data_IF_850962439122
#
_entry.id   IF_850962439122
#
_cell.length_a   1.000
_cell.length_b   1.000
_cell.length_c   1.000
_cell.angle_alpha   90.00
_cell.angle_beta   90.00
_cell.angle_gamma   90.00
#
_symmetry.space_group_name_H-M   'P 1'
#
loop_
_entity.id
_entity.type
_entity.pdbx_description
1 polymer ?
#
# COMPACT_ATOMS: atom_id res chain seq x y z
N UNK A 1 -24.06 -30.30 -24.92
CA UNK A 1 -22.78 -30.57 -24.39
C UNK A 1 -21.84 -29.35 -23.60
N UNK A 2 -21.83 -29.72 -22.54
CA UNK A 2 -21.10 -28.25 -22.07
C UNK A 2 -19.66 -28.56 -22.46
N UNK A 3 -19.03 -27.96 -23.46
CA UNK A 3 -17.44 -27.45 -23.17
C UNK A 3 -16.79 -27.07 -21.69
N UNK A 4 -16.27 -27.94 -21.21
CA UNK A 4 -16.03 -28.06 -19.94
C UNK A 4 -14.68 -27.09 -20.08
N UNK A 5 -14.57 -25.56 -20.00
CA UNK A 5 -13.18 -25.24 -20.14
C UNK A 5 -12.07 -25.91 -19.23
N UNK A 6 -11.22 -26.05 -19.51
CA UNK A 6 -9.97 -26.56 -19.08
C UNK A 6 -9.49 -25.34 -18.29
N UNK A 7 -9.05 -25.16 -17.26
CA UNK A 7 -8.53 -24.07 -16.55
C UNK A 7 -7.56 -24.03 -17.12
N UNK A 8 -7.07 -22.39 -17.63
CA UNK A 8 -5.19 -22.32 -17.51
C UNK A 8 -4.40 -22.29 -16.23
N UNK A 9 -3.44 -22.99 -16.28
CA UNK A 9 -2.74 -23.02 -15.17
C UNK A 9 -1.48 -22.72 -15.07
N UNK A 10 -1.08 -22.16 -14.29
CA UNK A 10 0.30 -21.81 -14.33
C UNK A 10 1.32 -23.10 -13.30
N UNK A 11 2.17 -23.61 -13.96
CA UNK A 11 3.04 -24.70 -13.26
C UNK A 11 4.13 -24.22 -13.15
N UNK A 12 4.56 -24.73 -11.67
CA UNK A 12 5.69 -24.21 -11.37
C UNK A 12 6.81 -25.54 -11.03
N UNK A 13 7.72 -25.94 -11.43
CA UNK A 13 8.47 -27.13 -10.93
C UNK A 13 10.01 -26.28 -10.65
N UNK A 14 10.97 -26.72 -9.33
CA UNK A 14 12.30 -26.10 -9.11
C UNK A 14 11.65 -25.00 -8.06
N UNK A 15 13.20 -24.30 -7.83
CA UNK A 15 13.39 -23.04 -6.92
C UNK A 15 12.71 -21.41 -7.89
N UNK A 16 11.58 -21.17 -7.54
CA UNK A 16 11.39 -20.26 -8.77
C UNK A 16 12.11 -18.96 -7.76
N UNK A 17 13.25 -17.81 -8.21
CA UNK A 17 13.96 -16.63 -7.43
C UNK A 17 13.26 -15.41 -7.67
N UNK A 18 11.98 -15.71 -7.82
CA UNK A 18 10.49 -14.72 -7.51
C UNK A 18 9.30 -15.23 -6.94
N UNK A 19 8.99 -13.73 -6.36
CA UNK A 19 7.23 -13.98 -6.57
C UNK A 19 6.54 -14.10 -7.07
N UNK A 20 5.70 -15.54 -7.41
CA UNK A 20 5.02 -15.67 -8.64
C UNK A 20 3.13 -15.12 -8.20
N UNK A 21 3.08 -15.02 -6.95
CA UNK A 21 1.53 -15.10 -6.23
C UNK A 21 0.57 -14.33 -6.72
N UNK A 22 0.82 -13.27 -7.51
CA UNK A 22 0.36 -12.09 -8.13
C UNK A 22 -0.33 -12.64 -9.86
N UNK A 23 0.38 -14.02 -10.01
CA UNK A 23 0.40 -14.04 -11.50
C UNK A 23 -0.78 -15.15 -11.88
N UNK A 24 -1.65 -14.98 -12.66
CA UNK A 24 -2.63 -16.06 -13.00
C UNK A 24 -3.20 -16.08 -14.97
N UNK A 25 -3.12 -17.06 -15.23
CA UNK A 25 -2.89 -16.93 -16.58
C UNK A 25 -4.72 -16.80 -17.13
N UNK A 26 -4.93 -15.52 -18.93
CA UNK A 26 -5.82 -15.24 -19.21
C UNK A 26 -6.30 -16.41 -19.69
N UNK A 27 -7.41 -17.05 -19.72
CA UNK A 27 -8.22 -17.58 -20.53
C UNK A 27 -8.55 -16.51 -21.61
N UNK A 28 -8.53 -16.68 -23.47
CA UNK A 28 -9.02 -16.44 -24.30
C UNK A 28 -9.87 -16.95 -24.65
N UNK A 29 -11.20 -16.07 -25.08
CA UNK A 29 -12.92 -16.17 -25.49
C UNK A 29 -12.97 -17.57 -25.64
N UNK A 30 -11.78 -17.88 -26.72
CA UNK A 30 -11.66 -19.36 -27.66
C UNK A 30 -11.42 -20.40 -26.78
N UNK A 31 -11.66 -21.31 -25.86
CA UNK A 31 -11.53 -22.52 -25.76
C UNK A 31 -10.03 -23.12 -25.71
N UNK A 32 -9.44 -22.55 -26.07
CA UNK A 32 -8.34 -23.80 -25.97
C UNK A 32 -7.10 -23.40 -24.25
N UNK A 33 -7.08 -24.61 -24.27
CA UNK A 33 -6.27 -24.67 -23.07
C UNK A 33 -4.68 -24.36 -23.24
N UNK A 34 -4.22 -23.22 -23.08
CA UNK A 34 -3.05 -22.30 -22.65
C UNK A 34 -2.15 -22.78 -21.20
N UNK A 35 -1.38 -23.67 -21.45
CA UNK A 35 -0.31 -23.49 -20.13
C UNK A 35 0.84 -23.10 -19.73
N UNK A 36 1.34 -22.03 -19.27
CA UNK A 36 2.39 -21.84 -18.97
C UNK A 36 3.33 -22.33 -17.90
N UNK A 37 4.08 -23.37 -18.48
CA UNK A 37 5.33 -23.77 -17.61
C UNK A 37 6.10 -23.17 -16.63
N UNK A 38 6.97 -22.96 -15.42
CA UNK A 38 7.98 -22.24 -15.22
C UNK A 38 9.20 -23.02 -14.36
N UNK A 39 10.03 -23.27 -14.89
CA UNK A 39 11.12 -24.06 -14.18
C UNK A 39 12.25 -23.17 -13.46
N UNK A 40 12.70 -23.80 -12.58
CA UNK A 40 13.32 -22.78 -12.13
C UNK A 40 14.63 -23.80 -11.87
N UNK A 41 15.80 -23.54 -10.82
CA UNK A 41 16.84 -24.58 -10.43
C UNK A 41 16.27 -25.58 -9.61
N UNK A 42 16.63 -27.07 -9.99
CA UNK A 42 16.20 -28.20 -9.79
C UNK A 42 15.16 -29.11 -9.93
N UNK A 43 14.71 -27.90 -11.18
CA UNK A 43 13.08 -28.51 -11.97
C UNK A 43 13.29 -30.48 -12.58
N UNK A 44 12.47 -31.16 -12.78
CA UNK A 44 12.58 -32.30 -13.15
C UNK A 44 12.09 -32.98 -14.46
N UNK A 45 12.35 -32.00 -15.14
CA UNK A 45 12.11 -32.13 -16.65
C UNK A 45 13.15 -32.48 -17.89
N UNK A 46 12.88 -33.22 -18.72
CA UNK A 46 14.02 -33.63 -19.14
C UNK A 46 13.54 -33.93 -20.63
N UNK A 47 14.13 -33.61 -21.81
CA UNK A 47 13.75 -33.58 -23.42
C UNK A 47 12.33 -34.89 -23.40
N UNK A 48 12.56 -36.02 -22.83
CA UNK A 48 11.43 -36.84 -22.80
C UNK A 48 9.81 -36.63 -21.97
N UNK A 49 9.91 -35.80 -20.92
CA UNK A 49 9.30 -35.51 -20.10
C UNK A 49 8.26 -34.19 -20.95
N UNK A 50 9.62 -32.76 -21.64
CA UNK A 50 9.13 -32.04 -22.20
C UNK A 50 7.99 -32.26 -23.57
N UNK A 51 8.83 -33.61 -24.26
CA UNK A 51 7.59 -33.93 -25.55
C UNK A 51 6.15 -34.71 -25.15
N UNK A 52 6.33 -34.90 -23.54
CA UNK A 52 4.73 -35.34 -23.55
C UNK A 52 3.76 -33.87 -23.01
N UNK A 53 4.37 -33.02 -22.93
CA UNK A 53 3.61 -31.60 -22.83
C UNK A 53 2.43 -31.48 -23.72
N UNK A 54 0.98 -30.82 -23.57
CA UNK A 54 0.06 -29.88 -24.56
C UNK A 54 1.18 -29.08 -25.39
N UNK A 55 0.65 -29.47 -27.12
CA UNK A 55 1.20 -28.51 -27.65
C UNK A 55 1.21 -27.13 -27.74
N UNK A 56 0.06 -26.40 -26.95
CA UNK A 56 0.16 -24.97 -26.33
C UNK A 56 0.72 -24.97 -25.05
N UNK A 57 1.38 -25.44 -24.79
CA UNK A 57 2.35 -25.17 -23.60
C UNK A 57 3.50 -24.64 -23.71
N UNK A 58 3.42 -23.28 -23.38
CA UNK A 58 4.66 -22.05 -23.31
C UNK A 58 5.34 -22.56 -22.18
N UNK A 59 7.03 -22.63 -22.07
CA UNK A 59 7.87 -22.94 -21.14
C UNK A 59 8.64 -21.87 -21.04
N UNK A 60 9.13 -20.94 -19.77
CA UNK A 60 9.57 -20.04 -19.43
C UNK A 60 11.08 -20.57 -18.33
N UNK A 61 11.81 -20.82 -18.33
CA UNK A 61 13.30 -21.03 -17.43
C UNK A 61 13.98 -19.54 -16.50
N UNK A 62 13.78 -19.80 -15.80
CA UNK A 62 15.02 -18.77 -14.69
C UNK A 62 15.64 -19.11 -14.05
N UNK A 63 17.22 -18.38 -14.29
CA UNK A 63 18.32 -18.48 -13.25
C UNK A 63 18.48 -20.05 -13.52
N UNK A 64 18.37 -20.94 -14.60
CA UNK A 64 19.16 -22.21 -14.18
C UNK A 64 20.33 -22.62 -14.12
N UNK A 65 20.47 -23.49 -13.34
CA UNK A 65 22.32 -23.99 -13.50
C UNK A 65 22.69 -25.18 -14.29
N UNK A 66 24.04 -24.93 -14.71
CA UNK A 66 24.48 -25.93 -15.50
C UNK A 66 23.92 -27.38 -15.39
N UNK A 67 23.44 -27.52 -14.15
CA UNK A 67 23.12 -29.17 -14.32
C UNK A 67 21.52 -29.44 -14.44
N UNK A 68 21.03 -27.89 -14.29
CA UNK A 68 19.62 -28.06 -14.75
C UNK A 68 19.60 -27.90 -16.18
N UNK A 69 20.37 -27.26 -17.19
CA UNK A 69 20.34 -26.98 -18.41
C UNK A 69 21.12 -28.27 -18.93
N UNK A 70 21.99 -29.27 -18.23
CA UNK A 70 21.66 -30.13 -18.51
C UNK A 70 20.80 -31.50 -18.83
N UNK A 71 19.68 -31.28 -17.56
CA UNK A 71 18.80 -32.01 -17.65
C UNK A 71 17.88 -32.20 -18.58
N UNK A 72 17.51 -30.71 -19.25
CA UNK A 72 16.83 -30.50 -20.24
C UNK A 72 17.87 -30.72 -21.63
N UNK A 73 18.87 -31.27 -21.23
CA UNK A 73 19.35 -31.84 -22.69
C UNK A 73 20.51 -30.93 -23.79
N UNK A 74 20.22 -29.39 -22.76
CA UNK A 74 21.53 -28.70 -23.17
C UNK A 74 22.96 -29.20 -22.64
N UNK A 75 23.60 -29.12 -23.66
CA UNK A 75 25.21 -29.36 -23.94
C UNK A 75 26.07 -28.85 -22.89
N UNK A 76 26.82 -28.75 -21.90
CA UNK A 76 27.84 -28.07 -21.16
C UNK A 76 28.38 -27.52 -21.79
N UNK A 77 29.04 -27.79 -22.61
CA UNK A 77 29.97 -27.32 -23.37
C UNK A 77 28.60 -25.45 -24.42
N UNK A 78 28.07 -25.71 -24.54
CA UNK A 78 26.83 -24.69 -25.10
C UNK A 78 26.85 -23.48 -23.64
N UNK A 79 27.44 -23.59 -22.89
CA UNK A 79 26.79 -22.96 -21.79
C UNK A 79 28.03 -22.60 -20.62
N UNK A 80 28.54 -21.30 -20.33
CA UNK A 80 30.01 -20.79 -19.10
C UNK A 80 28.98 -20.70 -17.81
N UNK A 81 29.97 -20.82 -16.70
CA UNK A 81 29.27 -20.46 -15.66
C UNK A 81 30.00 -19.74 -14.89
N UNK A 82 30.16 -18.68 -14.41
CA UNK A 82 31.10 -17.55 -13.98
C UNK A 82 30.39 -16.07 -14.04
N UNK A 83 31.34 -15.23 -13.44
CA UNK A 83 31.06 -13.49 -13.44
C UNK A 83 30.83 -13.55 -14.50
N UNK A 84 29.46 -12.70 -15.10
CA UNK A 84 29.54 -12.03 -15.93
C UNK A 84 28.59 -10.67 -16.30
N UNK A 85 29.24 -9.92 -17.80
CA UNK A 85 28.66 -8.86 -17.86
C UNK A 85 27.45 -8.60 -18.77
N UNK A 86 26.88 -7.62 -18.66
CA UNK A 86 26.28 -7.04 -19.69
C UNK A 86 26.29 -7.93 -21.11
N UNK A 87 25.14 -8.56 -21.78
CA UNK A 87 25.87 -8.49 -23.32
C UNK A 87 24.05 -8.34 -24.13
N UNK A 88 24.90 -7.82 -25.35
CA UNK A 88 23.53 -7.65 -26.11
C UNK A 88 22.94 -8.56 -26.56
N UNK A 89 21.60 -8.65 -26.59
CA UNK A 89 20.84 -9.92 -27.06
C UNK A 89 20.74 -10.21 -28.55
N UNK A 90 22.04 -11.17 -28.81
CA UNK A 90 21.76 -10.73 -30.69
C UNK A 90 20.54 -11.30 -31.20
N UNK A 91 19.72 -12.18 -30.95
CA UNK A 91 18.35 -12.72 -31.46
C UNK A 91 16.95 -12.38 -30.27
N UNK A 92 16.32 -11.79 -30.69
CA UNK A 92 14.89 -11.58 -30.27
C UNK A 92 13.64 -12.46 -30.79
N UNK A 93 13.26 -13.09 -30.24
CA UNK A 93 11.64 -13.59 -30.60
C UNK A 93 11.01 -12.77 -30.84
N UNK A 94 10.28 -12.65 -32.19
CA UNK A 94 8.74 -11.60 -32.41
C UNK A 94 7.96 -12.01 -31.32
N UNK A 95 7.28 -12.89 -30.82
CA UNK A 95 6.18 -12.82 -30.14
C UNK A 95 7.02 -13.05 -28.43
N UNK A 96 8.00 -14.32 -28.37
CA UNK A 96 8.08 -14.55 -26.66
C UNK A 96 8.94 -13.19 -25.82
N UNK A 97 9.72 -12.16 -26.90
CA UNK A 97 10.47 -11.18 -26.23
C UNK A 97 9.85 -9.89 -27.12
N UNK A 98 8.37 -10.03 -27.42
CA UNK A 98 8.00 -8.49 -27.51
C UNK A 98 7.92 -7.69 -26.32
N UNK A 99 8.73 -6.61 -27.47
CA UNK A 99 8.83 -5.12 -26.17
C UNK A 99 9.40 -5.11 -25.09
N UNK A 100 10.35 -6.53 -25.48
CA UNK A 100 12.02 -6.14 -24.32
C UNK A 100 13.01 -5.76 -25.55
N UNK A 101 13.85 -4.55 -24.53
CA UNK A 101 15.11 -4.13 -25.46
C UNK A 101 16.43 -4.89 -25.13
N UNK A 102 17.44 -4.57 -25.40
CA UNK A 102 18.84 -4.18 -24.25
C UNK A 102 18.83 -3.36 -23.32
N UNK A 103 17.60 -2.42 -23.15
CA UNK A 103 17.86 -1.63 -22.01
C UNK A 103 17.82 -2.56 -20.87
N UNK A 104 16.68 -3.15 -20.60
CA UNK A 104 16.50 -4.38 -19.82
C UNK A 104 17.47 -4.99 -19.34
N UNK A 105 18.23 -5.54 -20.30
CA UNK A 105 19.22 -6.50 -20.09
C UNK A 105 21.36 -6.01 -19.69
N UNK A 106 20.71 -4.75 -19.50
CA UNK A 106 22.02 -4.16 -18.68
C UNK A 106 21.76 -3.84 -17.45
N UNK A 107 22.88 -4.06 -16.71
CA UNK A 107 23.28 -4.00 -15.64
C UNK A 107 24.86 -3.48 -14.72
N UNK A 108 24.83 -2.53 -13.97
CA UNK A 108 26.70 -2.01 -13.64
C UNK A 108 27.16 -3.57 -12.76
N UNK A 109 26.85 -4.48 -12.66
CA UNK A 109 27.47 -5.64 -11.48
C UNK A 109 27.91 -6.65 -12.48
N UNK A 110 28.71 -7.98 -11.65
CA UNK A 110 29.24 -9.27 -12.35
C UNK A 110 28.29 -10.24 -11.60
N UNK A 111 27.27 -10.41 -11.80
CA UNK A 111 26.73 -11.53 -10.87
C UNK A 111 27.50 -12.90 -11.73
N UNK A 112 27.36 -13.93 -10.54
CA UNK A 112 27.73 -15.12 -11.07
C UNK A 112 26.36 -15.95 -11.59
N UNK A 113 26.18 -16.20 -12.95
CA UNK A 113 25.44 -17.01 -13.49
C UNK A 113 25.78 -18.05 -14.28
N UNK A 114 25.00 -18.99 -15.16
CA UNK A 114 24.96 -19.77 -16.03
C UNK A 114 24.52 -18.85 -17.23
N UNK A 115 25.36 -18.87 -18.36
CA UNK A 115 24.54 -18.06 -19.38
C UNK A 115 24.88 -19.05 -20.99
N UNK A 116 24.38 -18.31 -22.09
CA UNK A 116 24.62 -19.30 -23.29
C UNK A 116 25.62 -18.85 -24.29
N UNK A 117 26.37 -20.01 -24.74
CA UNK A 117 27.60 -19.10 -25.56
C UNK A 117 26.84 -18.96 -26.93
N UNK A 118 26.93 -17.46 -27.55
CA UNK A 118 26.53 -17.36 -28.89
C UNK A 118 26.98 -17.58 -29.90
N UNK A 119 27.33 -18.45 -30.68
CA UNK A 119 28.34 -18.39 -31.84
C UNK A 119 28.66 -16.96 -32.83
N UNK A 120 30.48 -17.27 -32.82
CA UNK A 120 31.04 -15.73 -33.08
C UNK A 120 30.66 -14.87 -32.25
N UNK A 121 30.37 -14.68 -30.97
CA UNK A 121 30.56 -13.40 -30.35
C UNK A 121 30.85 -13.56 -29.20
N UNK A 122 31.40 -12.57 -28.56
CA UNK A 122 32.42 -12.85 -27.38
C UNK A 122 31.65 -12.73 -26.35
N UNK A 123 30.42 -12.43 -26.51
CA UNK A 123 29.41 -12.21 -25.27
C UNK A 123 28.50 -13.47 -24.79
N UNK A 124 27.83 -13.07 -23.59
CA UNK A 124 26.61 -14.53 -23.43
C UNK A 124 25.60 -14.34 -23.32
N UNK A 125 24.80 -15.31 -24.00
CA UNK A 125 22.97 -15.17 -23.77
C UNK A 125 21.99 -15.70 -23.03
N UNK A 126 22.53 -13.94 -21.86
CA UNK A 126 21.15 -14.38 -21.05
C UNK A 126 19.92 -14.69 -20.99
N UNK A 127 19.00 -14.34 -22.47
CA UNK A 127 17.99 -14.00 -22.58
C UNK A 127 17.85 -15.12 -24.35
N UNK A 128 17.28 -16.22 -23.88
CA UNK A 128 17.70 -17.21 -25.84
C UNK A 128 16.36 -17.88 -25.39
N UNK A 129 15.84 -17.98 -27.07
CA UNK A 129 14.80 -18.86 -27.13
C UNK A 129 15.84 -20.12 -27.79
N UNK A 130 15.39 -21.37 -27.33
CA UNK A 130 15.78 -22.84 -27.84
C UNK A 130 14.16 -23.49 -28.56
N UNK A 131 14.08 -24.56 -29.37
CA UNK A 131 13.17 -25.26 -29.07
C UNK A 131 13.85 -26.78 -28.76
N UNK A 132 13.15 -27.25 -27.68
CA UNK A 132 13.65 -28.65 -27.27
C UNK A 132 12.07 -29.53 -27.03
N UNK A 133 12.54 -30.59 -27.90
CA UNK A 133 11.49 -31.54 -28.34
C UNK A 133 9.94 -31.47 -28.43
N UNK A 134 10.48 -30.30 -29.77
CA UNK A 134 9.16 -29.37 -30.33
C UNK A 134 8.54 -28.78 -29.52
N UNK A 135 9.04 -27.64 -28.17
CA UNK A 135 8.36 -26.68 -27.46
C UNK A 135 9.28 -25.63 -27.51
N UNK A 136 8.81 -24.22 -27.62
CA UNK A 136 9.75 -22.94 -27.50
C UNK A 136 9.92 -23.05 -25.99
N UNK A 137 11.41 -22.72 -25.57
CA UNK A 137 11.45 -22.47 -24.36
C UNK A 137 12.31 -20.89 -24.12
N UNK A 138 11.67 -20.22 -23.43
CA UNK A 138 12.27 -18.96 -22.72
C UNK A 138 13.10 -19.03 -21.79
N UNK A 139 14.38 -18.73 -21.96
CA UNK A 139 15.70 -18.88 -20.68
C UNK A 139 15.78 -17.67 -20.77
N UNK A 140 15.37 -16.92 -19.04
CA UNK A 140 16.29 -15.89 -18.70
C UNK A 140 17.40 -16.24 -17.43
N UNK A 141 18.00 -16.43 -18.13
CA UNK A 141 19.71 -16.57 -16.82
C UNK A 141 19.53 -15.79 -15.91
N UNK A 142 19.59 -14.45 -16.19
CA UNK A 142 20.13 -12.91 -15.58
C UNK A 142 18.70 -12.29 -15.11
N UNK A 143 18.06 -12.21 -14.20
CA UNK A 143 17.14 -10.93 -13.00
C UNK A 143 17.52 -10.80 -12.31
N UNK A 144 16.24 -10.16 -11.60
CA UNK A 144 16.44 -9.43 -10.19
C UNK A 144 16.91 -9.51 -9.32
N UNK A 145 16.98 -10.94 -9.12
CA UNK A 145 16.91 -11.68 -7.68
C UNK A 145 19.02 -11.78 -7.54
N UNK A 146 19.55 -11.26 -8.53
CA UNK A 146 20.95 -11.41 -9.23
C UNK A 146 21.39 -9.63 -8.32
N UNK A 147 20.82 -8.94 -7.68
CA UNK A 147 20.31 -7.72 -7.76
C UNK A 147 20.74 -7.45 -5.99
N UNK A 148 22.42 -7.70 -5.46
CA UNK A 148 21.97 -7.30 -3.82
C UNK A 148 22.10 -5.92 -3.48
N UNK A 149 20.30 -5.38 -3.74
CA UNK A 149 20.10 -4.01 -3.18
C UNK A 149 20.93 -3.96 -1.79
N UNK A 150 21.23 -4.74 -1.12
CA UNK A 150 21.54 -4.72 0.42
C UNK A 150 22.54 -3.99 0.46
N UNK A 151 23.60 -4.49 -0.33
CA UNK A 151 25.05 -3.81 -0.50
C UNK A 151 25.39 -2.92 -1.87
N UNK A 152 24.45 -3.05 -2.52
CA UNK A 152 24.53 -1.99 -4.03
C UNK A 152 23.26 -1.42 -4.08
N UNK A 153 22.64 -0.29 -3.08
CA UNK A 153 21.45 0.48 -3.26
C UNK A 153 21.12 1.01 -4.05
N UNK A 154 22.22 1.46 -5.02
CA UNK A 154 22.34 2.31 -6.49
C UNK A 154 22.03 1.60 -7.52
N UNK A 155 22.13 -0.01 -7.81
CA UNK A 155 21.01 -0.75 -8.29
C UNK A 155 19.96 -0.96 -8.84
N UNK A 156 19.11 -0.13 -7.62
CA UNK A 156 17.43 0.13 -7.71
C UNK A 156 16.72 0.28 -8.63
N UNK A 157 17.40 1.04 -9.87
CA UNK A 157 16.82 1.21 -11.40
C UNK A 157 16.95 0.47 -12.03
N UNK A 158 18.51 -0.69 -11.94
CA UNK A 158 18.65 -2.07 -12.62
C UNK A 158 17.49 -3.09 -11.63
N UNK A 159 17.86 -3.14 -11.12
CA UNK A 159 16.73 -4.14 -10.36
C UNK A 159 15.03 -4.37 -10.88
N UNK A 160 14.83 -2.99 -10.84
CA UNK A 160 13.84 -2.60 -11.34
C UNK A 160 13.09 -2.94 -13.05
N UNK A 161 14.33 -2.33 -13.77
CA UNK A 161 14.24 -2.88 -15.36
C UNK A 161 14.42 -4.65 -15.25
N UNK A 162 15.04 -5.37 -14.72
CA UNK A 162 14.88 -6.75 -14.43
C UNK A 162 13.34 -7.32 -13.96
N UNK A 163 13.26 -6.56 -13.31
CA UNK A 163 11.42 -6.72 -12.94
C UNK A 163 10.59 -6.54 -14.15
N UNK A 164 10.99 -5.30 -15.08
CA UNK A 164 9.77 -5.25 -16.05
C UNK A 164 10.41 -6.66 -17.14
N UNK A 165 11.53 -7.15 -16.92
CA UNK A 165 12.16 -8.04 -18.27
C UNK A 165 11.11 -9.16 -17.90
N UNK A 166 11.20 -9.51 -16.76
CA UNK A 166 10.59 -10.83 -16.19
C UNK A 166 9.33 -10.90 -16.39
N UNK A 167 8.54 -9.31 -16.23
CA UNK A 167 6.80 -9.61 -15.89
C UNK A 167 6.49 -9.40 -17.39
N UNK A 168 7.30 -9.06 -18.61
CA UNK A 168 6.97 -9.02 -19.93
C UNK A 168 7.16 -10.34 -20.48
N UNK A 169 7.96 -10.79 -20.07
CA UNK A 169 8.46 -12.37 -21.20
C UNK A 169 7.05 -13.50 -20.10
N UNK A 170 6.54 -13.01 -18.83
CA UNK A 170 5.34 -13.75 -18.38
C UNK A 170 4.20 -13.16 -19.30
N UNK A 171 3.79 -11.97 -19.55
CA UNK A 171 3.23 -11.13 -19.90
C UNK A 171 3.37 -12.23 -21.49
N UNK A 172 4.28 -12.06 -22.13
CA UNK A 172 4.33 -12.78 -23.79
C UNK A 172 4.25 -13.95 -23.52
N UNK A 173 4.40 -14.93 -22.61
CA UNK A 173 3.49 -16.41 -22.26
C UNK A 173 2.24 -16.57 -21.72
N UNK A 174 1.95 -15.22 -21.73
CA UNK A 174 -0.17 -15.75 -21.28
C UNK A 174 -0.31 -15.29 -20.26
N UNK A 175 0.74 -14.90 -18.89
CA UNK A 175 0.30 -14.79 -17.62
C UNK A 175 -0.14 -12.95 -17.69
N UNK A 176 -0.96 -12.97 -16.46
CA UNK A 176 -1.47 -11.50 -16.14
C UNK A 176 -1.13 -11.30 -14.64
N UNK A 177 -0.76 -10.02 -14.07
CA UNK A 177 -0.75 -9.60 -12.98
C UNK A 177 -1.74 -9.22 -12.36
N UNK A 178 -2.33 -9.90 -11.48
CA UNK A 178 -3.36 -8.80 -10.65
C UNK A 178 -2.87 -8.00 -9.84
N UNK A 179 -2.71 -6.67 -10.69
CA UNK A 179 -2.47 -5.21 -10.13
C UNK A 179 -4.02 -4.93 -9.29
N UNK A 180 -3.25 -4.79 -7.79
CA UNK A 180 -3.93 -3.65 -7.04
C UNK A 180 -4.29 -2.21 -7.52
N UNK A 181 -3.53 -1.64 -8.30
CA UNK A 181 -3.43 -0.36 -8.61
C UNK A 181 -4.65 -0.47 -9.43
N UNK A 182 -4.90 -1.29 -10.54
CA UNK A 182 -6.03 -0.99 -11.36
C UNK A 182 -7.58 -0.83 -10.18
N UNK A 183 -7.73 -1.40 -9.10
CA UNK A 183 -8.30 -1.52 -7.81
C UNK A 183 -8.37 -0.44 -7.10
N UNK A 184 -7.02 0.04 -7.34
CA UNK A 184 -7.58 1.57 -6.22
C UNK A 184 -7.49 2.67 -7.18
N UNK A 185 -7.02 2.52 -8.88
CA UNK A 185 -7.78 3.91 -9.49
C UNK A 185 -9.00 3.32 -9.95
N UNK A 186 -9.88 2.40 -8.99
CA UNK A 186 -10.85 2.42 -9.78
C UNK A 186 -11.99 3.02 -7.94
N UNK A 187 -11.25 3.23 -7.59
CA UNK A 187 -11.88 3.77 -6.05
C UNK A 187 -12.20 5.50 -6.06
N UNK A 188 -12.70 5.63 -5.66
CA UNK A 188 -12.58 7.05 -5.61
C UNK A 188 -12.06 7.97 -4.40
N UNK A 189 -10.84 8.94 -4.47
CA UNK A 189 -10.06 9.00 -3.19
C UNK A 189 -11.09 9.47 -2.49
N UNK A 190 -10.71 9.50 -1.51
CA UNK A 190 -11.27 9.40 0.06
C UNK A 190 -10.32 10.51 0.75
N UNK A 191 -10.61 11.81 1.07
CA UNK A 191 -9.71 12.45 2.08
C UNK A 191 -9.38 11.78 3.53
N UNK A 192 -7.99 12.47 3.52
CA UNK A 192 -7.45 11.36 5.02
C UNK A 192 -7.92 12.29 6.14
N UNK A 193 -8.73 13.33 5.90
CA UNK A 193 -9.10 14.31 6.79
C UNK A 193 -10.38 14.60 6.11
N UNK A 194 -10.82 14.83 7.73
CA UNK A 194 -12.50 15.41 7.60
C UNK A 194 -12.74 16.47 8.24
N UNK A 195 -12.37 17.73 8.24
CA UNK A 195 -12.50 18.93 8.85
C UNK A 195 -13.39 18.80 9.67
N UNK A 196 -13.93 19.19 10.90
CA UNK A 196 -15.20 18.91 11.63
C UNK A 196 -15.38 20.83 10.92
N UNK A 197 -16.84 21.33 11.35
CA UNK A 197 -17.18 22.67 11.25
C UNK A 197 -16.73 23.73 11.99
N UNK A 198 -16.11 24.48 11.51
CA UNK A 198 -15.42 25.81 12.23
C UNK A 198 -16.61 26.62 13.00
N UNK A 199 -17.55 26.38 13.14
CA UNK A 199 -18.84 27.12 13.82
C UNK A 199 -19.49 25.70 14.81
N UNK A 200 -19.66 26.28 16.64
CA UNK A 200 -20.21 25.47 17.14
C UNK A 200 -20.92 26.14 17.98
N UNK A 201 -21.61 25.33 18.87
CA UNK A 201 -22.48 25.86 19.78
C UNK A 201 -21.60 25.65 21.91
N UNK A 202 -21.58 26.85 22.05
CA UNK A 202 -21.71 26.79 23.48
C UNK A 202 -22.15 27.35 24.49
N UNK A 203 -22.13 27.00 25.30
CA UNK A 203 -22.81 27.16 26.86
C UNK A 203 -21.81 27.47 27.79
N UNK A 204 -22.28 28.44 29.04
CA UNK A 204 -21.04 28.77 30.41
C UNK A 204 -21.96 27.58 31.19
N UNK A 205 -21.03 26.83 32.06
CA UNK A 205 -22.20 26.62 33.39
C UNK A 205 -21.11 26.84 34.76
N UNK A 206 -22.03 27.57 35.43
CA UNK A 206 -20.98 28.46 36.66
C UNK A 206 -21.66 27.63 37.42
N UNK A 207 -22.78 27.00 37.62
CA UNK A 207 -23.56 25.91 38.46
C UNK A 207 -23.03 24.42 38.60
N UNK A 208 -22.27 23.81 37.67
CA UNK A 208 -21.66 22.83 37.33
C UNK A 208 -22.97 21.96 37.26
N UNK A 209 -24.19 22.33 36.33
CA UNK A 209 -25.46 21.46 36.51
C UNK A 209 -25.29 20.60 35.28
N UNK A 210 -24.37 20.94 34.32
CA UNK A 210 -24.82 20.09 33.11
C UNK A 210 -24.27 18.60 32.76
N UNK A 211 -23.82 17.92 33.86
CA UNK A 211 -23.41 16.89 34.51
C UNK A 211 -24.85 16.17 35.38
N UNK A 212 -25.07 16.59 36.29
CA UNK A 212 -26.57 16.23 36.88
C UNK A 212 -27.77 16.40 35.36
N UNK A 213 -27.80 16.98 34.76
CA UNK A 213 -28.82 17.31 33.78
C UNK A 213 -28.43 16.70 32.50
N UNK A 214 -27.17 15.57 32.43
CA UNK A 214 -26.85 14.94 31.27
C UNK A 214 -26.59 15.77 30.05
N UNK A 215 -26.36 16.94 29.75
CA UNK A 215 -25.51 17.38 28.99
C UNK A 215 -24.50 17.20 27.90
N UNK A 216 -24.28 15.69 27.64
CA UNK A 216 -23.05 15.10 27.13
C UNK A 216 -23.89 13.77 26.35
N UNK A 217 -25.42 14.07 26.19
CA UNK A 217 -26.23 12.97 25.93
C UNK A 217 -26.96 13.68 24.41
N UNK A 218 -26.83 12.97 23.37
CA UNK A 218 -26.80 13.55 21.87
C UNK A 218 -28.04 14.38 21.65
N UNK A 219 -29.37 14.13 22.54
CA UNK A 219 -30.62 14.07 22.30
C UNK A 219 -30.99 16.02 22.31
N UNK A 220 -31.66 16.48 21.19
CA UNK A 220 -31.65 17.95 21.05
C UNK A 220 -32.85 18.44 22.12
N UNK A 221 -33.37 17.72 22.81
CA UNK A 221 -34.28 18.65 23.71
C UNK A 221 -33.72 19.27 25.19
N UNK A 222 -32.42 18.73 25.28
CA UNK A 222 -31.47 19.58 26.58
C UNK A 222 -31.11 20.93 25.92
N UNK A 223 -30.75 20.97 24.32
CA UNK A 223 -29.63 21.73 24.04
C UNK A 223 -30.67 23.22 23.10
N UNK A 224 -32.24 22.94 23.48
CA UNK A 224 -32.81 23.81 23.04
C UNK A 224 -32.81 25.11 23.85
N UNK A 225 -32.78 24.90 25.03
CA UNK A 225 -32.46 25.76 26.03
C UNK A 225 -32.11 27.34 25.87
N UNK A 226 -32.70 28.31 26.05
CA UNK A 226 -32.19 29.47 26.29
C UNK A 226 -30.82 29.41 26.57
N UNK A 227 -29.62 29.76 25.91
CA UNK A 227 -28.26 30.31 26.53
C UNK A 227 -27.14 29.23 25.39
N UNK A 228 -27.41 28.78 25.10
CA UNK A 228 -26.33 28.22 23.87
C UNK A 228 -26.11 29.20 22.73
N UNK A 229 -24.97 29.80 22.65
CA UNK A 229 -24.49 30.43 21.70
C UNK A 229 -23.30 30.09 21.05
N UNK A 230 -23.59 30.71 19.95
CA UNK A 230 -22.19 30.49 18.49
C UNK A 230 -21.44 30.88 19.03
N UNK A 231 -20.04 30.20 18.62
CA UNK A 231 -18.25 30.49 18.32
C UNK A 231 -17.83 29.79 17.33
N UNK A 232 -16.50 30.00 17.27
CA UNK A 232 -15.58 29.17 16.30
C UNK A 232 -14.56 28.78 16.78
N UNK A 233 -14.19 27.40 16.39
CA UNK A 233 -13.35 26.77 16.76
C UNK A 233 -12.18 26.28 15.50
N UNK A 234 -10.91 26.54 15.82
CA UNK A 234 -10.29 27.05 16.70
C UNK A 234 -10.26 28.53 17.49
N UNK A 235 -10.51 28.57 18.76
CA UNK A 235 -10.48 29.88 19.17
C UNK A 235 -11.46 29.64 20.29
N UNK A 236 -10.84 30.73 21.89
CA UNK A 236 -11.17 30.67 23.08
C UNK A 236 -12.71 31.36 23.19
N UNK A 237 -12.84 31.02 24.43
CA UNK A 237 -14.83 31.12 24.32
C UNK A 237 -15.10 32.39 25.09
N UNK A 238 -13.82 32.97 25.88
CA UNK A 238 -14.40 34.03 26.80
C UNK A 238 -13.55 35.19 26.08
N UNK A 239 -13.19 34.92 24.89
CA UNK A 239 -12.43 36.17 23.88
C UNK A 239 -13.73 36.64 22.97
N UNK A 240 -14.85 35.50 22.74
CA UNK A 240 -15.19 35.55 21.42
C UNK A 240 -17.09 36.06 22.23
N UNK A 241 -17.12 35.53 22.97
CA UNK A 241 -18.56 35.78 23.77
C UNK A 241 -18.06 36.77 24.92
N UNK A 242 -18.68 37.75 24.32
CA UNK A 242 -18.50 39.28 25.73
C UNK A 242 -18.99 38.88 27.08
N UNK A 243 -19.52 38.24 27.17
CA UNK A 243 -20.50 38.05 28.59
C UNK A 243 -19.76 37.37 29.30
N UNK A 244 -18.67 36.80 28.71
CA UNK A 244 -18.05 35.50 29.16
C UNK A 244 -16.18 36.44 29.42
N UNK A 245 -16.24 37.47 29.32
CA UNK A 245 -14.89 38.16 29.52
C UNK A 245 -14.49 37.99 30.67
N UNK A 246 -13.13 37.34 31.11
CA UNK A 246 -12.31 37.12 32.13
C UNK A 246 -13.38 35.95 33.17
N UNK A 247 -13.73 35.04 32.07
CA UNK A 247 -14.58 33.87 33.07
C UNK A 247 -13.96 32.49 33.52
N UNK A 248 -13.49 32.29 34.42
CA UNK A 248 -12.97 31.69 34.85
C UNK A 248 -14.20 30.10 35.56
N UNK A 249 -14.34 28.48 34.92
CA UNK A 249 -15.49 27.94 34.74
C UNK A 249 -15.46 27.16 34.50
N UNK A 250 -16.55 26.46 33.78
CA UNK A 250 -17.33 24.75 32.88
C UNK A 250 -17.60 25.74 31.71
N UNK A 251 -17.36 25.07 30.97
CA UNK A 251 -17.87 25.87 29.29
C UNK A 251 -18.44 24.55 28.35
N UNK A 252 -19.21 24.46 27.93
CA UNK A 252 -19.85 23.19 27.09
C UNK A 252 -19.85 23.70 25.78
N UNK A 253 -19.19 23.23 24.71
CA UNK A 253 -19.14 22.69 23.27
C UNK A 253 -19.75 21.66 22.80
N UNK A 254 -20.37 21.98 21.72
CA UNK A 254 -21.23 21.00 20.99
C UNK A 254 -20.86 21.47 19.46
N UNK A 255 -21.15 20.18 18.39
CA UNK A 255 -20.61 20.47 17.17
C UNK A 255 -21.28 18.79 16.34
N UNK A 256 -22.36 19.36 15.42
CA UNK A 256 -22.70 17.94 14.55
C UNK A 256 -21.63 17.86 13.34
N UNK A 257 -21.60 17.33 12.78
CA UNK A 257 -21.07 16.84 11.34
C UNK A 257 -21.28 15.02 11.03
N UNK A 258 -21.21 15.13 9.22
CA UNK A 258 -21.63 13.70 8.86
C UNK A 258 -20.07 12.79 8.39
N UNK A 259 -20.03 12.16 8.95
CA UNK A 259 -19.11 11.02 8.00
C UNK A 259 -19.55 10.19 7.11
N UNK A 260 -18.76 10.30 6.19
CA UNK A 260 -19.49 9.19 4.92
C UNK A 260 -19.37 7.98 4.98
N UNK A 261 -20.03 6.90 4.69
CA UNK A 261 -19.99 5.33 4.73
C UNK A 261 -19.01 4.68 3.63
N UNK A 262 -18.38 5.66 3.05
CA UNK A 262 -17.00 5.51 2.24
C UNK A 262 -15.67 5.10 3.75
N UNK A 263 -16.00 5.75 4.61
CA UNK A 263 -15.22 5.67 5.91
C UNK A 263 -15.14 4.58 6.89
N UNK A 264 -16.51 3.70 6.17
CA UNK A 264 -16.63 2.66 7.77
C UNK A 264 -15.36 1.22 6.89
N UNK A 265 -15.61 0.93 8.01
CA UNK A 265 -14.62 -0.15 8.71
C UNK A 265 -12.89 0.39 8.42
N UNK A 266 -12.95 2.13 7.94
CA UNK A 266 -11.52 2.20 8.04
C UNK A 266 -11.11 2.74 9.63
N UNK A 267 -9.83 2.72 10.37
CA UNK A 267 -9.43 2.88 11.37
C UNK A 267 -9.57 5.12 11.45
N UNK A 268 -10.56 5.58 12.28
CA UNK A 268 -10.57 6.64 12.48
C UNK A 268 -10.55 7.21 13.67
N UNK A 269 -9.42 8.28 13.97
CA UNK A 269 -8.88 8.98 15.05
C UNK A 269 -9.20 11.03 14.55
N UNK A 270 -10.27 10.78 16.06
CA UNK A 270 -10.85 11.94 15.96
C UNK A 270 -9.40 13.07 17.21
N UNK A 271 -8.96 14.35 16.29
CA UNK A 271 -7.94 14.87 16.98
C UNK A 271 -8.47 16.57 17.11
N UNK A 272 -8.12 17.11 18.17
CA UNK A 272 -9.00 18.09 18.65
C UNK A 272 -7.94 19.13 19.14
N UNK A 273 -6.83 18.90 18.95
CA UNK A 273 -5.41 19.57 19.26
C UNK A 273 -5.57 20.00 20.89
N UNK A 274 -4.98 20.85 21.60
CA UNK A 274 -5.00 21.39 22.53
C UNK A 274 -6.03 21.92 23.15
N UNK A 275 -6.46 21.71 24.45
CA UNK A 275 -7.61 22.38 25.13
C UNK A 275 -7.52 22.88 26.42
N UNK A 276 -7.40 23.91 26.44
CA UNK A 276 -7.32 24.94 28.02
C UNK A 276 -8.55 25.31 28.35
N UNK A 277 -8.65 25.03 29.59
CA UNK A 277 -7.57 23.65 30.68
C UNK A 277 -8.06 22.37 30.49
N UNK A 278 -8.53 21.62 31.30
CA UNK A 278 -9.00 20.17 31.08
C UNK A 278 -10.50 20.62 30.71
N UNK A 279 -10.81 19.00 29.87
CA UNK A 279 -11.47 18.73 28.82
C UNK A 279 -11.94 16.98 28.93
N UNK A 280 -13.09 16.69 28.87
CA UNK A 280 -14.05 15.89 28.75
C UNK A 280 -14.52 15.39 27.84
N UNK A 281 -14.40 14.38 26.78
CA UNK A 281 -14.92 14.39 25.76
C UNK A 281 -15.93 13.26 25.20
N UNK A 282 -17.31 13.24 24.44
CA UNK A 282 -18.32 12.51 24.16
C UNK A 282 -18.54 12.38 22.45
N UNK A 283 -18.80 11.58 22.42
CA UNK A 283 -19.18 11.19 21.02
C UNK A 283 -20.25 10.38 20.86
N UNK A 284 -22.03 10.72 20.24
CA UNK A 284 -23.11 10.37 20.29
C UNK A 284 -23.51 9.76 21.78
N UNK A 285 -23.07 10.37 22.83
CA UNK A 285 -23.45 9.88 24.26
C UNK A 285 -22.16 9.04 24.75
N UNK A 286 -21.14 8.34 23.88
CA UNK A 286 -20.13 7.38 24.76
C UNK A 286 -18.69 8.45 24.63
N UNK A 287 -18.96 8.31 25.70
CA UNK A 287 -17.45 8.96 26.85
C UNK A 287 -16.44 8.35 26.07
N UNK A 288 -15.42 9.66 25.17
CA UNK A 288 -14.11 9.13 24.85
C UNK A 288 -12.76 9.26 25.67
N UNK A 289 -13.50 9.53 26.45
CA UNK A 289 -12.01 9.73 27.74
C UNK A 289 -11.44 11.48 28.04
N UNK A 290 -10.93 11.55 29.23
CA UNK A 290 -10.54 12.82 29.50
C UNK A 290 -9.42 13.33 29.47
N UNK A 291 -8.38 14.91 29.36
CA UNK A 291 -7.63 15.21 29.93
C UNK A 291 -7.54 15.98 30.83
N UNK A 292 -6.86 16.19 31.84
CA UNK A 292 -6.91 17.12 33.20
C UNK A 292 -5.59 16.48 33.94
N UNK A 293 -5.73 17.85 35.01
CA UNK A 293 -4.83 17.81 35.89
C UNK A 293 -4.30 16.49 36.75
N UNK A 294 -5.72 15.55 36.76
CA UNK A 294 -5.70 14.28 37.21
C UNK A 294 -4.64 13.38 36.70
N UNK A 295 -5.23 13.47 35.26
CA UNK A 295 -4.46 12.69 33.89
C UNK A 295 -3.15 12.61 33.18
N UNK A 296 -2.99 14.20 33.05
CA UNK A 296 -1.78 14.54 32.53
C UNK A 296 -1.37 15.81 33.06
N UNK A 297 -0.97 15.64 34.25
CA UNK A 297 -0.98 16.52 35.07
C UNK A 297 0.60 17.83 34.77
N UNK A 298 1.18 17.69 33.87
CA UNK A 298 2.49 18.29 33.15
C UNK A 298 2.29 19.20 32.22
N UNK A 299 1.10 19.08 31.68
CA UNK A 299 0.26 19.41 30.00
C UNK A 299 -0.52 19.78 29.93
N UNK A 300 -1.71 19.32 30.58
CA UNK A 300 -3.40 19.34 30.61
C UNK A 300 -3.87 20.13 29.63
N UNK A 301 -3.61 21.61 29.50
CA UNK A 301 -4.00 23.01 28.66
C UNK A 301 -3.50 22.92 27.47
N UNK A 302 -2.48 22.20 26.96
CA UNK A 302 -2.04 22.22 25.98
C UNK A 302 -1.84 20.73 25.27
N UNK A 303 -1.43 19.93 25.64
CA UNK A 303 -1.69 18.01 25.14
C UNK A 303 -2.75 17.79 24.19
N UNK A 304 -2.35 17.58 23.14
CA UNK A 304 -3.03 17.18 21.82
C UNK A 304 -4.01 15.77 22.31
N UNK A 305 -5.51 16.40 22.68
CA UNK A 305 -6.55 15.77 22.59
C UNK A 305 -6.56 14.99 21.27
N UNK A 306 -6.39 13.04 21.39
CA UNK A 306 -6.35 12.34 20.62
C UNK A 306 -7.57 10.96 20.65
N UNK A 307 -8.20 10.43 19.93
CA UNK A 307 -9.03 9.59 20.15
C UNK A 307 -9.50 8.89 18.73
N UNK A 308 -9.17 7.67 19.32
CA UNK A 308 -9.57 6.46 18.22
C UNK A 308 -11.09 5.87 18.52
N UNK A 309 -11.67 6.30 17.57
CA UNK A 309 -13.03 6.12 17.29
C UNK A 309 -13.53 4.40 17.14
N UNK A 310 -14.42 4.18 18.34
CA UNK A 310 -14.64 2.60 17.58
C UNK A 310 -15.62 2.46 16.85
N UNK A 311 -16.02 1.63 15.57
CA UNK A 311 -16.75 1.66 14.66
C UNK A 311 -18.54 1.92 15.10
N UNK A 312 -18.93 1.00 16.30
CA UNK A 312 -19.80 1.27 17.00
C UNK A 312 -20.52 2.49 17.78
N UNK A 313 -19.63 3.41 18.00
CA UNK A 313 -19.47 5.11 18.54
C UNK A 313 -19.68 5.76 17.17
N UNK A 314 -19.57 5.61 16.23
CA UNK A 314 -19.85 6.28 14.94
C UNK A 314 -21.03 6.26 13.82
N UNK A 315 -21.57 7.18 13.87
CA UNK A 315 -22.80 7.19 12.53
C UNK A 315 -22.59 7.84 11.33
N UNK A 316 -22.74 7.28 10.12
CA UNK A 316 -22.32 7.18 8.90
C UNK A 316 -23.10 7.25 8.15
N UNK A 317 -23.25 8.02 7.15
CA UNK A 317 -24.01 8.88 6.10
C UNK A 317 -25.17 9.63 7.58
N UNK A 318 -24.86 9.74 8.61
CA UNK A 318 -25.50 10.52 9.35
C UNK A 318 -25.20 11.31 10.36
N UNK A 319 -25.76 12.22 10.98
CA UNK A 319 -25.19 13.44 12.08
C UNK A 319 -24.82 12.67 13.40
N UNK A 320 -23.34 13.06 13.22
CA UNK A 320 -22.44 12.73 15.11
C UNK A 320 -22.91 13.72 15.43
N UNK A 321 -22.78 13.47 16.97
CA UNK A 321 -22.79 14.74 17.76
C UNK A 321 -21.34 15.16 19.01
N UNK A 322 -20.89 16.01 18.82
CA UNK A 322 -19.67 15.27 19.54
C UNK A 322 -19.81 16.85 20.54
N UNK A 323 -19.40 16.28 22.19
CA UNK A 323 -19.53 17.29 23.15
C UNK A 323 -18.46 17.37 23.98
N UNK A 324 -18.17 18.67 24.34
CA UNK A 324 -16.41 18.88 25.02
C UNK A 324 -16.94 19.58 26.30
N UNK A 325 -16.84 19.20 27.26
CA UNK A 325 -17.17 20.00 28.51
C UNK A 325 -15.81 20.36 28.63
N UNK A 326 -15.30 21.71 29.11
CA UNK A 326 -13.94 22.38 29.52
C UNK A 326 -14.14 22.95 31.28
N UNK A 327 -13.15 22.56 31.77
CA UNK A 327 -12.97 23.43 33.11
C UNK A 327 -12.06 24.10 32.92
N UNK A 328 -12.40 25.59 32.61
CA UNK A 328 -11.23 26.44 32.48
C UNK A 328 -10.89 26.62 34.00
N UNK A 329 -9.79 26.85 34.75
CA UNK A 329 -9.06 27.19 35.72
C UNK A 329 -8.68 28.69 36.07
N UNK A 330 -8.29 29.20 34.75
CA UNK A 330 -7.62 30.49 34.75
C UNK A 330 -7.20 31.17 33.59
N UNK A 331 -7.61 32.37 33.36
CA UNK A 331 -7.18 33.31 32.10
C UNK A 331 -8.81 32.90 31.30
N UNK A 332 -7.89 32.16 29.88
CA UNK A 332 -8.63 32.01 28.85
C UNK A 332 -8.33 30.60 28.56
N UNK A 333 -9.67 30.36 28.17
CA UNK A 333 -10.25 29.46 27.93
C UNK A 333 -10.64 28.52 26.92
N UNK A 334 -9.92 27.38 26.00
CA UNK A 334 -11.03 27.06 24.58
C UNK A 334 -9.87 26.19 23.72
N UNK A 335 -10.13 26.15 22.78
CA UNK A 335 -9.99 24.83 21.45
C UNK A 335 -8.94 25.60 21.03
N UNK A 336 -7.33 25.49 21.07
CA UNK A 336 -6.53 25.62 20.11
C UNK A 336 -6.13 25.06 18.71
N UNK A 337 -6.71 23.75 18.74
CA UNK A 337 -6.41 23.32 17.63
C UNK A 337 -7.30 23.16 16.66
N UNK A 338 -6.87 22.74 15.42
CA UNK A 338 -8.00 22.49 14.10
C UNK A 338 -8.73 21.14 14.29
N UNK A 339 -9.94 21.09 14.77
CA UNK A 339 -10.53 19.99 15.11
C UNK A 339 -10.99 19.22 13.31
N UNK A 340 -10.41 17.68 14.09
CA UNK A 340 -10.88 17.00 12.79
C UNK A 340 -10.59 15.65 12.81
N UNK A 341 -11.28 14.70 11.90
CA UNK A 341 -11.13 13.29 11.92
C UNK A 341 -10.26 12.38 10.38
N UNK A 342 -9.37 12.09 11.43
CA UNK A 342 -8.25 11.70 10.75
C UNK A 342 -8.29 10.16 10.19
N UNK A 343 -7.89 9.58 8.70
CA UNK A 343 -8.04 7.74 8.70
C UNK A 343 -6.45 7.80 8.68
N UNK A 344 -6.12 6.21 8.51
CA UNK A 344 -4.60 6.32 8.12
C UNK A 344 -4.40 6.38 6.80
N UNK A 345 -2.95 7.22 6.65
CA UNK A 345 -2.54 7.55 6.01
C UNK A 345 -2.45 6.68 4.46
N UNK A 346 -2.78 7.38 3.31
CA UNK A 346 -2.97 6.25 2.05
C UNK A 346 -1.45 5.72 1.94
N UNK A 347 -0.44 5.61 2.39
CA UNK A 347 1.05 5.20 1.57
C UNK A 347 0.95 3.50 1.37
N UNK A 348 0.25 2.98 2.60
CA UNK A 348 -0.02 1.56 2.01
C UNK A 348 -1.22 1.50 0.99
N UNK A 349 -2.30 2.32 0.34
CA UNK A 349 -3.57 2.13 -0.16
C UNK A 349 -2.81 3.36 -1.75
N UNK A 350 -1.80 3.85 -1.61
CA UNK A 350 -1.51 4.60 -3.03
C UNK A 350 -0.84 3.82 -3.97
N UNK A 351 0.16 4.55 -5.01
CA UNK A 351 0.47 3.84 -6.53
C UNK A 351 1.98 3.24 -5.63
N UNK A 352 2.57 3.46 -4.78
CA UNK A 352 3.87 2.48 -3.92
C UNK A 352 3.46 1.52 -3.97
N UNK A 353 4.06 0.24 -4.37
CA UNK A 353 3.84 -0.95 -3.67
C UNK A 353 5.17 -0.82 -3.01
N UNK A 354 6.15 0.00 -2.63
CA UNK A 354 7.50 0.10 -1.60
C UNK A 354 6.98 0.56 -0.27
N UNK A 355 7.26 0.41 0.65
CA UNK A 355 7.36 0.57 2.06
C UNK A 355 8.20 2.05 1.94
N UNK A 356 8.07 3.30 2.15
CA UNK A 356 9.02 4.64 2.06
C UNK A 356 10.04 4.32 3.50
N UNK A 357 11.24 4.15 2.98
CA UNK A 357 12.21 4.61 3.84
C UNK A 357 12.50 6.27 4.39
N UNK A 358 12.49 6.45 5.51
CA UNK A 358 12.22 7.63 5.88
C UNK A 358 13.52 9.04 5.42
N UNK A 359 14.06 8.00 5.20
CA UNK A 359 15.59 8.52 4.82
C UNK A 359 15.97 8.07 3.36
N UNK A 360 14.72 8.73 2.52
CA UNK A 360 15.39 7.91 0.97
C UNK A 360 16.05 9.10 0.25
N UNK A 361 17.49 9.18 0.93
CA UNK A 361 18.17 10.27 0.06
C UNK A 361 18.83 9.43 -1.45
N UNK A 362 17.94 10.63 -2.42
CA UNK A 362 18.44 10.32 -3.56
C UNK A 362 19.76 10.26 -3.93
N UNK A 363 20.58 10.76 -3.56
CA UNK A 363 21.97 10.40 -3.61
C UNK A 363 22.48 9.31 -3.23
N UNK A 364 21.62 8.26 -2.72
CA UNK A 364 22.14 7.39 -2.62
C UNK A 364 21.97 6.33 -3.24
N UNK A 365 21.41 6.67 -4.58
CA UNK A 365 20.83 5.81 -5.58
C UNK A 365 22.41 6.29 -6.82
N UNK A 366 23.14 7.24 -6.88
CA UNK A 366 23.69 7.65 -7.64
C UNK A 366 25.16 7.26 -7.04
N UNK A 367 25.70 6.75 -8.42
CA UNK A 367 27.29 6.99 -8.18
C UNK A 367 27.64 7.83 -9.20
N UNK A 368 28.35 8.81 -8.86
CA UNK A 368 29.11 9.68 -9.16
C UNK A 368 30.19 8.92 -10.37
#
# INVERSE_FOLDING_TARGET
>A
ERRETLPARIRVDGKIPIDLADYHLVTEPAGAAHELLILGPGHRFSPGKIAQLPKSTTILALGLQVDDLRRLGIASSAVTHGPASPAWIAEFHPIFTAGISNAENYWRTQPVVTAFNIPGCKERGFLVVRQIAGHPIVFCQAGPWLIDLKHKPYLRTTQRRQFYLVNRLLHNLGARSTSVLRQRLAKPHLPHVIELPPKWEGLADPDDRGMAEKWFQPNASIHRRDGWQTLRVPGMFDQQIPELKDYDGLFWYRVSWTIPQAYRGLPLTLELGGIDDESWTWLNGHFLGEITKKTNPKDYWSAPRRYRLDPDQVYFDRPNILIIRVRDTYKNGGITGIPRVTTTPPWLNTYYRQQPVKDDDPYRYYRW
#
